data_IF_943579398519
#
_entry.id   IF_943579398519
#
_cell.length_a   1.000
_cell.length_b   1.000
_cell.length_c   1.000
_cell.angle_alpha   90.00
_cell.angle_beta   90.00
_cell.angle_gamma   90.00
#
_symmetry.space_group_name_H-M   'P 1'
#
loop_
_entity.id
_entity.type
_entity.pdbx_description
1 polymer ?
#
# COMPACT_ATOMS: atom_id res chain seq x y z
N UNK A 1 -9.78 20.14 -5.91
CA UNK A 1 -10.16 21.84 -6.38
C UNK A 1 -8.52 22.49 -6.83
N UNK A 2 -7.61 21.95 -6.86
CA UNK A 2 -6.24 22.28 -7.54
C UNK A 2 -6.43 21.93 -8.91
N UNK A 3 -7.10 20.78 -9.24
CA UNK A 3 -6.76 20.08 -10.88
C UNK A 3 -7.57 20.81 -11.42
N UNK A 4 -8.99 21.76 -11.07
CA UNK A 4 -9.75 23.03 -11.90
C UNK A 4 -8.34 23.62 -12.39
N UNK A 5 -7.57 24.30 -11.66
CA UNK A 5 -6.81 25.54 -11.93
C UNK A 5 -5.89 25.08 -12.89
N UNK A 6 -5.28 24.13 -12.72
CA UNK A 6 -4.14 23.68 -14.19
C UNK A 6 -5.33 23.57 -15.29
N UNK A 7 -6.08 23.25 -15.48
CA UNK A 7 -6.66 22.78 -16.90
C UNK A 7 -6.88 24.28 -17.39
N UNK A 8 -7.21 25.39 -16.45
CA UNK A 8 -7.29 26.60 -16.82
C UNK A 8 -6.07 27.67 -17.59
N UNK A 9 -5.35 27.40 -16.77
CA UNK A 9 -3.74 27.69 -17.10
C UNK A 9 -2.98 27.03 -18.45
N UNK A 10 -3.49 25.73 -18.69
CA UNK A 10 -3.31 25.05 -20.00
C UNK A 10 -3.92 26.07 -21.23
N UNK A 11 -5.19 26.01 -21.04
CA UNK A 11 -6.25 26.59 -21.94
C UNK A 11 -5.68 28.65 -22.07
N UNK A 12 -5.06 28.99 -21.15
CA UNK A 12 -4.30 30.10 -21.64
C UNK A 12 -2.80 30.36 -22.25
N UNK A 13 -2.36 29.07 -22.31
CA UNK A 13 -0.94 28.72 -23.30
C UNK A 13 -1.23 29.11 -24.44
N UNK A 14 -2.31 27.94 -24.79
CA UNK A 14 -2.71 27.94 -26.07
C UNK A 14 -3.38 29.35 -26.93
N UNK A 15 -3.85 29.88 -25.92
CA UNK A 15 -4.59 31.05 -26.92
C UNK A 15 -3.62 32.37 -26.79
N UNK A 16 -2.42 32.36 -26.37
CA UNK A 16 -1.08 33.27 -26.53
C UNK A 16 -0.41 33.01 -27.64
N UNK A 17 -0.19 32.36 -28.70
CA UNK A 17 0.35 31.75 -29.92
C UNK A 17 -0.03 32.01 -30.74
N UNK A 18 -1.84 32.44 -30.75
CA UNK A 18 -1.50 33.40 -32.65
C UNK A 18 -1.81 34.92 -32.57
N UNK A 19 -0.69 35.44 -32.29
CA UNK A 19 -0.25 36.42 -32.65
C UNK A 19 0.61 36.84 -33.98
N UNK A 20 0.20 36.19 -34.40
CA UNK A 20 0.60 36.64 -36.50
C UNK A 20 -0.17 38.42 -36.34
N UNK A 21 0.87 39.17 -36.68
CA UNK A 21 0.28 40.37 -37.21
C UNK A 21 -0.63 40.57 -37.97
N UNK A 22 -1.61 41.59 -37.79
CA UNK A 22 -3.22 41.64 -38.61
C UNK A 22 -2.29 41.78 -40.16
N UNK A 23 -2.59 41.22 -41.20
CA UNK A 23 -2.20 40.84 -42.60
C UNK A 23 -2.65 42.34 -43.36
N UNK A 24 -3.47 43.17 -42.35
CA UNK A 24 -3.91 44.91 -43.04
C UNK A 24 -2.94 45.50 -43.16
N UNK A 25 -1.79 45.88 -42.59
CA UNK A 25 -0.77 46.69 -42.42
C UNK A 25 0.02 46.75 -44.13
N UNK A 26 -0.06 45.35 -44.59
CA UNK A 26 0.28 44.96 -45.80
C UNK A 26 -0.26 44.78 -46.93
N UNK A 27 -1.55 44.90 -46.93
CA UNK A 27 -2.57 45.56 -47.80
C UNK A 27 -3.26 46.60 -47.87
N UNK A 28 -2.79 47.43 -46.84
CA UNK A 28 -2.92 48.86 -47.33
C UNK A 28 -1.52 49.34 -47.89
N UNK A 29 -0.18 48.56 -47.95
CA UNK A 29 0.46 48.96 -48.38
C UNK A 29 0.38 48.46 -50.06
N UNK A 30 -0.13 47.23 -50.21
CA UNK A 30 -0.12 46.80 -51.35
C UNK A 30 -1.39 48.08 -52.05
N UNK A 31 -2.15 48.58 -51.14
CA UNK A 31 -2.92 49.53 -52.49
C UNK A 31 -2.39 50.71 -52.15
N UNK A 32 -1.34 51.42 -51.48
CA UNK A 32 -0.58 52.47 -51.93
C UNK A 32 0.07 52.00 -53.02
N UNK A 33 1.06 51.01 -53.12
CA UNK A 33 2.07 50.80 -54.10
C UNK A 33 1.19 50.08 -55.48
N UNK A 34 0.04 49.95 -55.26
CA UNK A 34 -0.92 50.00 -56.81
C UNK A 34 -1.31 51.76 -56.68
N UNK A 35 -1.54 52.41 -55.87
CA UNK A 35 -2.21 53.90 -56.46
C UNK A 35 -1.09 54.44 -57.40
N UNK A 36 0.60 54.54 -56.66
CA UNK A 36 1.04 54.95 -56.74
C UNK A 36 1.69 54.61 -58.18
N UNK A 37 1.36 53.36 -58.44
CA UNK A 37 2.27 52.62 -59.71
C UNK A 37 1.17 53.26 -60.85
N UNK A 38 -0.32 53.22 -61.16
CA UNK A 38 -1.34 53.38 -61.25
C UNK A 38 -1.85 54.59 -61.90
N UNK A 39 -1.99 55.52 -60.72
CA UNK A 39 -1.66 57.01 -60.91
C UNK A 39 -1.26 57.73 -61.90
N UNK A 40 0.12 56.92 -62.50
CA UNK A 40 0.97 58.27 -63.27
C UNK A 40 0.26 57.13 -64.81
N UNK A 41 -0.77 56.51 -64.46
CA UNK A 41 -1.12 55.81 -66.30
C UNK A 41 -2.95 55.96 -65.78
N UNK A 42 -3.01 56.27 -65.13
CA UNK A 42 -4.84 57.15 -65.28
C UNK A 42 -5.24 57.60 -66.68
N UNK A 43 -5.68 57.87 -67.74
CA UNK A 43 -5.82 58.14 -69.02
C UNK A 43 -6.71 59.50 -68.62
N UNK A 44 -7.40 59.63 -67.67
CA UNK A 44 -8.45 61.18 -66.94
C UNK A 44 -7.81 62.47 -66.94
N UNK A 45 -6.41 61.94 -66.19
CA UNK A 45 -5.79 63.30 -66.28
C UNK A 45 -5.24 63.93 -67.13
N UNK A 46 -4.93 63.40 -68.03
CA UNK A 46 -4.32 63.93 -69.47
C UNK A 46 -5.58 64.33 -70.35
N UNK A 47 -6.54 63.32 -70.69
CA UNK A 47 -7.43 63.63 -71.24
C UNK A 47 -8.74 64.93 -70.86
N UNK A 48 -8.42 65.41 -69.61
CA UNK A 48 -8.74 66.39 -68.80
C UNK A 48 -7.89 67.46 -69.58
N UNK A 49 -6.84 67.85 -69.64
CA UNK A 49 -6.14 68.99 -69.76
C UNK A 49 -5.60 69.04 -71.72
N UNK A 50 -6.27 67.63 -72.52
CA UNK A 50 -6.58 67.97 -74.34
C UNK A 50 -7.48 69.31 -74.10
N UNK A 51 -8.27 68.77 -73.81
CA UNK A 51 -9.78 69.98 -74.42
C UNK A 51 -8.99 71.30 -73.84
N UNK A 52 -8.29 71.86 -73.11
CA UNK A 52 -7.77 73.04 -72.90
C UNK A 52 -7.02 73.56 -73.91
N UNK A 53 -6.07 73.12 -75.13
CA UNK A 53 -5.20 73.81 -75.83
C UNK A 53 -4.96 73.00 -76.91
N UNK A 54 -5.48 73.55 -78.17
CA UNK A 54 -4.88 72.93 -79.61
C UNK A 54 -4.02 73.00 -80.41
N UNK A 55 -2.45 73.05 -78.84
CA UNK A 55 -1.68 73.21 -79.70
C UNK A 55 -0.68 71.87 -80.31
N UNK A 56 -0.24 71.33 -81.09
CA UNK A 56 0.17 70.02 -81.72
C UNK A 56 1.20 69.17 -80.34
N UNK A 57 1.87 69.77 -79.64
CA UNK A 57 3.07 69.19 -78.98
C UNK A 57 1.95 68.51 -77.42
N UNK A 58 0.38 68.53 -77.38
CA UNK A 58 -0.29 67.82 -76.94
C UNK A 58 -0.55 66.57 -76.92
N UNK A 59 -0.16 65.59 -78.32
CA UNK A 59 -0.32 64.57 -78.19
C UNK A 59 0.10 63.39 -77.40
N UNK A 60 -0.46 62.73 -77.07
CA UNK A 60 -0.03 62.10 -75.87
C UNK A 60 0.49 60.79 -76.63
N UNK A 61 1.05 60.34 -76.68
CA UNK A 61 2.51 59.53 -77.04
C UNK A 61 1.61 57.91 -76.07
N UNK A 62 0.49 57.20 -76.82
CA UNK A 62 -0.32 56.56 -76.54
C UNK A 62 0.77 55.12 -76.55
N UNK A 63 1.28 54.89 -77.08
CA UNK A 63 2.77 53.45 -77.03
C UNK A 63 3.50 53.84 -75.63
N UNK A 64 3.97 55.06 -75.64
CA UNK A 64 4.82 55.68 -74.59
C UNK A 64 3.95 55.23 -73.11
N UNK A 65 2.72 55.65 -73.05
CA UNK A 65 1.44 55.57 -71.97
C UNK A 65 1.35 53.95 -71.47
N UNK A 66 1.05 53.13 -73.10
CA UNK A 66 1.01 51.44 -72.48
C UNK A 66 2.27 50.99 -72.07
N UNK A 67 2.90 51.36 -72.53
CA UNK A 67 4.69 51.23 -71.65
C UNK A 67 5.02 50.91 -70.82
N UNK A 68 4.63 52.41 -69.97
CA UNK A 68 4.78 53.09 -68.57
C UNK A 68 3.74 51.82 -67.90
N UNK A 69 1.93 51.83 -68.43
CA UNK A 69 1.23 51.17 -67.51
C UNK A 69 1.54 49.70 -67.24
N UNK A 70 2.00 49.09 -68.70
CA UNK A 70 2.60 47.79 -68.65
C UNK A 70 3.94 47.01 -67.76
N UNK A 71 4.75 48.33 -67.74
CA UNK A 71 5.91 47.92 -66.74
C UNK A 71 5.40 47.83 -65.03
N UNK A 72 4.39 49.28 -65.07
CA UNK A 72 3.65 49.23 -63.85
C UNK A 72 3.26 47.99 -63.40
N UNK A 73 2.35 47.53 -63.90
CA UNK A 73 1.45 46.37 -64.13
C UNK A 73 2.29 45.07 -63.79
N UNK A 74 3.86 45.04 -64.08
CA UNK A 74 4.81 44.03 -64.13
C UNK A 74 5.40 43.96 -62.98
N UNK A 75 6.02 45.47 -62.38
CA UNK A 75 6.22 45.27 -60.96
C UNK A 75 5.03 44.90 -60.25
N UNK A 76 4.19 45.53 -60.30
CA UNK A 76 2.62 45.31 -58.81
C UNK A 76 2.71 43.85 -59.00
N UNK A 77 2.70 42.85 -60.16
CA UNK A 77 2.54 41.62 -59.88
C UNK A 77 3.49 40.85 -59.91
N UNK A 78 5.41 41.31 -59.36
CA UNK A 78 6.48 40.53 -58.81
C UNK A 78 6.44 41.08 -57.35
N UNK A 79 5.83 42.12 -57.00
CA UNK A 79 5.47 42.38 -55.76
C UNK A 79 4.56 41.34 -55.29
N UNK A 80 3.09 41.08 -55.34
CA UNK A 80 2.56 40.12 -55.51
C UNK A 80 2.26 38.94 -55.00
N UNK A 81 3.79 38.57 -55.73
CA UNK A 81 4.15 37.02 -56.14
C UNK A 81 5.12 37.25 -54.90
N UNK A 82 5.96 37.97 -54.48
CA UNK A 82 6.98 38.32 -53.45
C UNK A 82 6.60 37.82 -52.07
N UNK A 83 4.91 38.82 -52.47
CA UNK A 83 4.03 38.85 -50.28
C UNK A 83 3.45 37.06 -50.72
N UNK A 84 3.45 36.25 -51.85
CA UNK A 84 2.61 35.29 -51.45
C UNK A 84 3.75 33.38 -51.29
N UNK A 85 4.95 34.20 -51.42
CA UNK A 85 6.61 33.78 -50.79
C UNK A 85 6.91 33.77 -49.24
N UNK A 86 7.12 35.10 -48.88
CA UNK A 86 7.42 35.95 -47.91
C UNK A 86 7.63 35.37 -46.68
N UNK A 87 6.11 34.96 -46.50
CA UNK A 87 5.73 34.60 -44.71
C UNK A 87 4.77 33.70 -44.05
N UNK A 88 4.61 32.55 -45.18
CA UNK A 88 3.79 31.60 -44.49
C UNK A 88 4.60 30.26 -44.37
N UNK A 89 4.80 29.50 -43.10
CA UNK A 89 5.29 28.26 -42.90
C UNK A 89 4.67 27.64 -43.40
N UNK A 90 5.25 26.56 -44.46
CA UNK A 90 4.67 25.38 -44.92
C UNK A 90 3.93 24.31 -43.95
N UNK A 91 3.11 23.85 -44.83
CA UNK A 91 2.22 22.84 -43.70
C UNK A 91 3.08 21.62 -43.42
N UNK A 92 4.19 21.74 -43.69
CA UNK A 92 5.42 21.06 -43.72
C UNK A 92 6.34 21.15 -42.05
N UNK A 93 6.71 22.61 -42.07
CA UNK A 93 7.72 23.33 -41.62
C UNK A 93 6.97 22.83 -40.16
N UNK A 94 5.40 23.53 -39.85
CA UNK A 94 4.54 23.51 -39.05
C UNK A 94 4.52 22.01 -38.38
N UNK A 95 4.18 21.20 -39.03
CA UNK A 95 3.77 19.89 -38.79
C UNK A 95 5.28 19.18 -38.29
N UNK A 96 6.39 19.80 -38.97
CA UNK A 96 8.24 19.28 -38.26
C UNK A 96 8.15 19.89 -36.80
N UNK A 97 7.60 20.88 -36.52
CA UNK A 97 7.76 21.75 -35.08
C UNK A 97 6.63 21.05 -34.25
N UNK A 98 5.45 20.76 -34.79
CA UNK A 98 5.13 20.10 -33.82
C UNK A 98 5.51 18.93 -33.44
N UNK A 99 5.61 17.74 -34.71
CA UNK A 99 6.15 16.70 -34.43
C UNK A 99 7.26 16.41 -33.44
N UNK A 100 8.42 17.91 -33.53
CA UNK A 100 9.81 17.69 -32.70
C UNK A 100 9.36 18.22 -30.79
N UNK A 101 8.26 19.01 -30.72
CA UNK A 101 7.49 18.86 -29.65
C UNK A 101 7.22 18.06 -29.19
N UNK A 102 6.04 17.15 -29.73
CA UNK A 102 5.58 15.96 -29.26
C UNK A 102 6.37 14.79 -28.94
N UNK A 103 7.42 14.74 -29.32
CA UNK A 103 8.79 13.91 -29.55
C UNK A 103 8.99 14.38 -27.92
N UNK A 104 9.50 15.51 -27.37
CA UNK A 104 10.62 15.80 -26.11
C UNK A 104 9.31 15.83 -25.43
N UNK A 105 8.37 15.99 -25.15
CA UNK A 105 6.93 15.74 -24.22
C UNK A 105 7.33 14.68 -24.35
N UNK A 106 6.89 13.35 -25.48
CA UNK A 106 7.03 11.83 -24.91
C UNK A 106 8.37 11.15 -24.35
N UNK A 107 9.65 12.12 -24.65
CA UNK A 107 10.50 11.65 -23.59
C UNK A 107 10.70 12.08 -22.22
N UNK A 108 10.23 13.39 -22.01
CA UNK A 108 9.80 13.67 -20.80
C UNK A 108 8.42 12.49 -20.50
N UNK A 109 7.93 12.21 -20.82
CA UNK A 109 6.64 11.59 -19.98
C UNK A 109 7.32 10.14 -19.61
N UNK A 110 7.99 9.76 -20.37
CA UNK A 110 8.90 8.24 -20.63
C UNK A 110 9.52 8.27 -19.34
N UNK A 111 10.25 9.85 -19.07
CA UNK A 111 10.87 9.44 -17.63
C UNK A 111 10.32 9.67 -16.48
N UNK A 112 9.51 10.24 -16.93
CA UNK A 112 8.41 10.21 -15.28
C UNK A 112 8.11 8.83 -15.02
N UNK A 113 7.31 8.15 -15.98
CA UNK A 113 7.20 6.93 -15.33
C UNK A 113 8.23 5.95 -15.40
N UNK A 114 9.21 5.88 -15.81
CA UNK A 114 10.36 5.02 -14.83
C UNK A 114 10.56 5.36 -13.80
N UNK A 115 10.41 6.81 -13.33
CA UNK A 115 10.60 7.73 -12.24
C UNK A 115 9.69 6.91 -11.00
N UNK A 116 8.48 7.04 -11.49
CA UNK A 116 7.14 6.43 -10.70
C UNK A 116 7.51 4.65 -10.94
N UNK A 117 7.29 3.95 -11.82
CA UNK A 117 7.78 2.36 -11.73
C UNK A 117 9.01 2.28 -10.95
N UNK A 118 9.98 2.94 -10.83
CA UNK A 118 10.99 2.64 -9.46
C UNK A 118 10.99 2.78 -8.22
N UNK A 119 9.82 3.67 -7.94
CA UNK A 119 9.47 4.26 -6.64
C UNK A 119 8.04 3.12 -6.07
N UNK A 120 7.19 2.42 -7.56
CA UNK A 120 6.51 1.19 -7.16
C UNK A 120 7.05 0.33 -6.73
N UNK A 121 7.47 -0.30 -7.56
CA UNK A 121 8.68 -0.88 -7.19
C UNK A 121 9.36 -1.25 -5.67
N UNK A 122 10.07 -0.52 -5.42
CA UNK A 122 10.50 0.17 -4.22
C UNK A 122 9.40 0.09 -2.98
N UNK A 123 8.64 0.27 -2.99
CA UNK A 123 7.12 -0.01 -2.39
C UNK A 123 6.73 -1.19 -1.64
N UNK A 124 6.41 -1.54 -3.65
CA UNK A 124 6.18 -3.27 -3.18
C UNK A 124 7.07 -4.17 -2.18
N UNK A 125 8.52 -3.75 -2.68
CA UNK A 125 9.64 -4.40 -2.02
C UNK A 125 9.55 -4.35 -0.12
N UNK A 126 9.64 -3.10 -0.35
CA UNK A 126 9.22 -2.79 1.78
C UNK A 126 8.19 -3.18 2.05
N UNK A 127 6.94 -3.28 1.51
CA UNK A 127 5.32 -4.10 1.99
C UNK A 127 6.20 -5.62 2.47
N UNK A 128 7.04 -5.94 1.34
CA UNK A 128 7.25 -7.39 1.04
C UNK A 128 7.89 -7.70 2.48
N UNK A 129 9.00 -6.80 2.43
CA UNK A 129 10.01 -6.83 3.81
C UNK A 129 8.96 -7.00 4.96
N UNK A 130 8.12 -5.68 5.51
CA UNK A 130 7.45 -5.95 6.07
C UNK A 130 6.61 -7.09 6.84
N UNK A 131 6.22 -7.63 5.29
CA UNK A 131 5.02 -8.94 5.88
C UNK A 131 5.86 -9.91 6.37
N UNK A 132 6.93 -10.13 5.37
CA UNK A 132 8.13 -11.65 6.29
C UNK A 132 8.49 -11.04 7.23
N UNK A 133 8.66 -10.27 8.05
CA UNK A 133 9.05 -9.96 9.27
C UNK A 133 8.01 -9.98 10.48
N UNK A 134 6.72 -9.35 9.72
CA UNK A 134 5.50 -9.95 10.55
C UNK A 134 5.49 -11.10 10.52
N UNK A 135 5.32 -11.47 9.77
CA UNK A 135 5.45 -13.91 9.84
C UNK A 135 6.49 -14.09 10.40
N UNK A 136 7.38 -13.68 10.29
CA UNK A 136 8.89 -14.24 11.28
C UNK A 136 8.30 -14.15 12.60
N UNK A 137 8.25 -12.79 12.91
CA UNK A 137 7.40 -12.52 14.51
C UNK A 137 6.50 -13.44 15.06
N UNK A 138 5.18 -13.40 14.45
CA UNK A 138 3.86 -13.65 14.98
C UNK A 138 4.27 -15.81 14.83
N UNK A 139 5.33 -16.24 13.80
CA UNK A 139 5.71 -17.67 13.90
C UNK A 139 6.61 -17.91 15.58
N UNK A 140 7.36 -16.80 15.61
CA UNK A 140 8.47 -17.14 16.61
C UNK A 140 7.46 -16.75 17.99
N UNK A 141 6.28 -16.10 18.16
CA UNK A 141 5.51 -16.38 18.96
C UNK A 141 4.38 -17.25 19.28
N UNK A 142 4.19 -17.32 18.47
CA UNK A 142 3.28 -19.22 18.30
C UNK A 142 4.26 -20.09 18.40
N UNK A 143 5.44 -20.38 18.64
CA UNK A 143 6.16 -21.42 18.81
C UNK A 143 6.35 -21.18 20.77
N UNK A 144 6.72 -19.80 21.05
CA UNK A 144 6.98 -19.38 22.30
C UNK A 144 5.59 -20.00 23.46
N UNK A 145 4.53 -19.44 23.14
CA UNK A 145 3.06 -20.04 23.27
C UNK A 145 3.21 -21.42 23.57
N UNK A 146 3.01 -22.02 22.48
CA UNK A 146 3.23 -23.41 22.29
C UNK A 146 4.28 -24.08 23.40
N UNK A 147 5.66 -23.79 23.45
CA UNK A 147 5.97 -24.38 24.82
C UNK A 147 5.87 -23.96 26.18
N UNK A 148 5.32 -22.62 26.14
CA UNK A 148 4.59 -22.26 27.49
C UNK A 148 3.25 -22.82 28.05
N UNK A 149 2.63 -23.40 27.09
CA UNK A 149 1.57 -24.06 27.37
C UNK A 149 2.12 -25.16 27.46
N UNK A 150 2.68 -26.18 26.48
CA UNK A 150 3.61 -27.66 26.79
C UNK A 150 4.02 -27.80 28.26
N UNK A 151 4.71 -26.76 28.88
CA UNK A 151 5.54 -26.74 29.89
C UNK A 151 4.45 -26.56 31.61
N UNK A 152 3.30 -25.81 31.17
CA UNK A 152 2.39 -25.45 32.12
C UNK A 152 1.32 -27.12 31.97
N UNK A 153 1.13 -27.30 31.11
CA UNK A 153 0.62 -28.32 31.03
C UNK A 153 1.36 -30.11 31.60
N UNK A 154 3.01 -30.03 31.50
CA UNK A 154 3.55 -30.66 32.31
C UNK A 154 3.51 -30.76 33.43
N UNK A 155 3.89 -29.46 34.18
CA UNK A 155 3.85 -28.82 35.49
C UNK A 155 2.62 -29.24 36.18
N UNK A 156 1.33 -29.22 35.50
CA UNK A 156 -0.20 -29.59 36.19
C UNK A 156 -0.02 -31.23 36.25
N UNK A 157 0.15 -31.89 35.14
CA UNK A 157 0.37 -33.62 35.10
C UNK A 157 1.33 -34.15 36.03
N UNK A 158 2.57 -33.20 36.39
CA UNK A 158 2.85 -33.55 37.67
C UNK A 158 2.43 -33.46 39.29
N UNK A 159 1.87 -32.26 39.29
CA UNK A 159 0.65 -31.69 40.52
C UNK A 159 -0.08 -32.65 40.42
N UNK A 160 -0.78 -33.33 39.57
CA UNK A 160 -2.12 -34.71 39.28
C UNK A 160 -1.20 -35.88 39.89
N UNK A 161 -0.08 -36.31 39.24
CA UNK A 161 0.69 -37.46 39.91
C UNK A 161 1.28 -37.42 41.34
N UNK A 162 1.74 -36.06 41.63
CA UNK A 162 1.65 -35.97 42.71
C UNK A 162 0.80 -36.02 43.58
N UNK A 163 -0.27 -35.46 43.62
CA UNK A 163 -1.44 -35.35 44.73
C UNK A 163 -2.00 -37.14 45.08
N UNK A 164 -1.80 -37.85 43.44
CA UNK A 164 -2.17 -39.10 43.59
C UNK A 164 -0.58 -40.28 44.42
N UNK A 165 0.21 -39.41 44.50
CA UNK A 165 1.40 -40.39 45.31
C UNK A 165 1.34 -39.82 46.73
N UNK A 166 0.92 -38.79 47.30
CA UNK A 166 0.54 -38.11 48.10
C UNK A 166 0.32 -40.09 49.10
N UNK A 167 1.12 -40.10 49.59
CA UNK A 167 0.81 -41.26 50.56
C UNK A 167 -0.38 -40.83 51.85
N UNK A 168 -1.64 -40.76 51.60
CA UNK A 168 -2.84 -41.45 52.67
C UNK A 168 -2.58 -42.34 52.27
N UNK A 169 -2.48 -42.87 53.77
CA UNK A 169 -2.50 -44.15 54.00
C UNK A 169 -3.54 -44.83 53.67
N UNK A 170 -3.90 -45.88 53.11
CA UNK A 170 -5.45 -46.30 52.37
C UNK A 170 -5.73 -46.30 53.33
N UNK A 171 -7.30 -46.73 53.35
CA UNK A 171 -8.24 -47.64 54.06
C UNK A 171 -7.44 -48.35 54.91
N UNK A 172 -6.86 -49.63 53.63
CA UNK A 172 -6.35 -50.60 54.23
C UNK A 172 -5.06 -50.62 54.89
N UNK A 173 -4.40 -49.91 54.99
CA UNK A 173 -3.29 -49.94 55.88
C UNK A 173 -3.52 -49.32 56.78
N UNK A 174 -4.29 -48.49 57.11
CA UNK A 174 -4.54 -47.75 58.76
C UNK A 174 -5.44 -49.12 59.12
N UNK A 175 -6.37 -49.47 58.55
CA UNK A 175 -7.48 -50.94 59.32
C UNK A 175 -6.19 -52.30 59.69
N UNK A 176 -4.98 -52.34 58.67
CA UNK A 176 -3.84 -53.45 58.90
C UNK A 176 -3.42 -53.13 60.13
N UNK A 177 -2.57 -51.68 60.30
CA UNK A 177 -2.17 -51.40 61.38
C UNK A 177 -3.23 -51.17 62.48
N UNK A 178 -4.14 -51.38 62.45
CA UNK A 178 -5.01 -51.18 63.78
C UNK A 178 -5.29 -53.07 63.88
N UNK A 179 -5.95 -53.61 62.95
CA UNK A 179 -6.01 -54.93 63.08
C UNK A 179 -4.70 -55.97 63.96
N UNK A 180 -3.33 -55.46 63.51
CA UNK A 180 -2.40 -55.70 63.67
C UNK A 180 -2.04 -55.45 65.49
N UNK A 181 -2.56 -54.40 65.91
CA UNK A 181 -2.60 -53.71 67.41
C UNK A 181 -3.46 -54.40 68.08
N UNK A 182 -4.72 -54.86 67.68
CA UNK A 182 -5.92 -55.48 68.48
C UNK A 182 -5.59 -57.11 68.22
N UNK A 183 -4.83 -57.37 67.23
CA UNK A 183 -3.96 -59.12 67.14
C UNK A 183 -3.46 -59.11 68.51
N UNK A 184 -2.00 -58.12 68.44
CA UNK A 184 -1.41 -58.47 70.09
C UNK A 184 -2.03 -58.29 71.23
N UNK A 185 -2.98 -56.81 71.14
CA UNK A 185 -3.84 -56.81 72.68
C UNK A 185 -4.63 -58.21 72.85
N UNK A 186 -5.31 -59.03 71.93
CA UNK A 186 -5.43 -60.27 71.86
C UNK A 186 -5.31 -61.23 73.00
N UNK A 187 -3.65 -61.14 71.90
CA UNK A 187 -2.74 -62.41 72.55
C UNK A 187 -2.56 -61.78 73.93
N UNK A 188 -2.06 -60.63 74.54
CA UNK A 188 -1.73 -60.51 75.77
C UNK A 188 -3.21 -60.80 76.58
N UNK A 189 -3.87 -60.51 76.47
CA UNK A 189 -5.50 -60.85 77.23
C UNK A 189 -5.57 -62.21 77.17
N UNK A 190 -5.49 -63.04 76.50
CA UNK A 190 -5.64 -64.47 76.52
C UNK A 190 -4.43 -64.63 76.99
N UNK A 191 -3.25 -64.65 77.30
CA UNK A 191 -2.02 -65.34 78.29
C UNK A 191 -2.99 -64.62 79.68
N UNK A 192 -3.46 -63.61 80.00
CA UNK A 192 -3.65 -62.99 81.44
C UNK A 192 -4.63 -63.82 81.41
N UNK A 193 -5.92 -63.84 81.10
CA UNK A 193 -6.18 -64.76 80.98
C UNK A 193 -6.61 -66.43 81.58
N UNK A 194 -5.39 -67.12 80.68
CA UNK A 194 -4.74 -68.01 81.18
C UNK A 194 -4.32 -68.48 82.58
N UNK A 195 -3.33 -67.21 82.46
CA UNK A 195 -2.61 -67.49 83.65
C UNK A 195 -3.70 -67.31 84.83
N UNK A 196 -4.87 -66.54 84.89
CA UNK A 196 -5.83 -66.21 86.00
C UNK A 196 -7.01 -67.63 86.36
N UNK A 197 -7.12 -68.72 84.86
CA UNK A 197 -8.00 -69.73 84.90
C UNK A 197 -6.69 -70.91 85.59
N UNK A 198 -5.42 -70.88 85.58
CA UNK A 198 -4.61 -71.43 86.52
C UNK A 198 -4.56 -71.54 87.80
N UNK A 199 -4.87 -69.96 88.42
CA UNK A 199 -4.95 -69.60 89.71
C UNK A 199 -6.07 -70.05 90.35
N UNK A 200 -7.08 -69.94 89.82
CA UNK A 200 -8.60 -70.27 90.22
C UNK A 200 -9.08 -72.13 89.97
N UNK A 201 -7.51 -72.90 88.90
CA UNK A 201 -7.73 -74.67 89.35
C UNK A 201 -7.25 -74.57 90.16
N UNK A 202 -5.91 -74.09 91.04
CA UNK A 202 -5.29 -73.81 92.08
C UNK A 202 -5.93 -73.95 92.99
N UNK A 203 -6.78 -72.77 93.33
CA UNK A 203 -7.26 -72.63 94.48
C UNK A 203 -8.82 -73.46 94.50
N UNK A 204 -9.56 -73.52 93.45
CA UNK A 204 -10.51 -75.30 93.93
C UNK A 204 -9.44 -76.37 94.26
N UNK A 205 -8.61 -76.73 93.36
CA UNK A 205 -8.16 -78.03 93.94
C UNK A 205 -7.65 -78.03 95.73
N UNK A 206 -7.00 -76.93 95.87
CA UNK A 206 -6.51 -76.52 97.66
C UNK A 206 -7.76 -76.72 98.14
N UNK A 207 -9.35 -75.93 98.35
CA UNK A 207 -10.10 -75.53 98.81
C UNK A 207 -10.81 -77.14 98.87
N UNK A 208 -10.77 -78.02 97.90
CA UNK A 208 -11.33 -79.55 97.53
C UNK A 208 -10.05 -79.93 98.55
N UNK A 209 -9.01 -80.25 98.09
CA UNK A 209 -7.87 -80.78 98.85
C UNK A 209 -8.28 -80.69 100.74
N UNK A 210 -8.36 -79.69 101.23
CA UNK A 210 -8.82 -79.05 102.00
C UNK A 210 -10.20 -79.30 102.85
N UNK A 211 -11.10 -79.48 101.84
CA UNK A 211 -12.87 -80.25 102.62
C UNK A 211 -12.21 -81.59 102.68
N UNK A 212 -11.53 -82.44 102.09
CA UNK A 212 -11.24 -83.67 101.64
C UNK A 212 -10.77 -84.15 102.86
N UNK A 213 -9.69 -83.38 103.41
CA UNK A 213 -9.33 -83.33 104.91
C UNK A 213 -10.04 -82.85 105.93
N UNK A 214 -10.67 -82.39 105.91
CA UNK A 214 -11.93 -82.19 107.29
C UNK A 214 -12.84 -83.21 107.49
N UNK A 215 -13.49 -83.77 106.44
CA UNK A 215 -14.59 -84.91 106.43
C UNK A 215 -14.38 -85.92 106.42
N UNK A 216 -13.01 -86.21 106.05
CA UNK A 216 -12.07 -87.52 106.98
C UNK A 216 -11.62 -87.68 108.23
N UNK A 217 -11.39 -85.78 108.59
CA UNK A 217 -10.98 -85.94 110.55
C UNK A 217 -12.69 -86.28 110.92
N UNK A 218 -13.88 -85.73 110.55
CA UNK A 218 -15.11 -85.77 111.19
C UNK A 218 -15.63 -86.95 110.95
N UNK A 219 -15.03 -88.16 110.05
CA UNK A 219 -15.25 -89.48 109.74
C UNK A 219 -14.81 -90.44 111.24
N UNK A 220 -13.66 -89.45 111.70
CA UNK A 220 -12.77 -90.44 112.64
C UNK A 220 -13.51 -90.27 114.27
N UNK A 221 -14.07 -89.53 114.20
CA UNK A 221 -14.72 -88.93 115.47
C UNK A 221 -16.12 -89.62 116.17
#
# INVERSE_FOLDING_TARGET
>A
MAERQMLDQQHQIDQQMQSSPPPRDDMIACVIALEAALLPCLPARELQAIDRSPHPSHQIDVERHARDFMDAAKKLQLYFIGLQREDQPTKVETLGKEIAMMEEELKIKTEIIKKQERLIQGWRKELKDQLDKHNADASVDVERHARDFMDAAKKLQLYFIGLQREDQPTKVETLGKEIAMMEEELKIKTEIIKKQERLIQGWRKELKDQLDKHNAELERV
#
